data_IF_000484969277
#
_entry.id   IF_000484969277
#
_cell.length_a   1.000
_cell.length_b   1.000
_cell.length_c   1.000
_cell.angle_alpha   90.00
_cell.angle_beta   90.00
_cell.angle_gamma   90.00
#
_symmetry.space_group_name_H-M   'P 1'
#
loop_
_entity.id
_entity.type
_entity.pdbx_description
1 polymer ?
#
# COMPACT_ATOMS: atom_id res chain seq x y z
N UNK A 1 -42.31 24.61 19.74
CA UNK A 1 -41.30 25.25 19.06
C UNK A 1 -42.00 23.93 17.46
N UNK A 2 -42.72 24.62 16.74
CA UNK A 2 -43.81 23.29 16.14
C UNK A 2 -43.42 23.05 14.52
N UNK A 3 -42.67 21.79 14.87
CA UNK A 3 -41.97 21.34 13.53
C UNK A 3 -43.15 21.19 12.13
N UNK A 4 -44.07 22.09 12.05
CA UNK A 4 -45.05 21.79 11.07
C UNK A 4 -45.21 22.95 10.02
N UNK A 5 -44.64 23.18 9.51
CA UNK A 5 -44.13 23.79 7.99
C UNK A 5 -43.74 22.75 7.70
N UNK A 6 -45.03 22.49 6.28
CA UNK A 6 -44.89 21.00 5.33
C UNK A 6 -43.73 21.40 4.71
N UNK A 7 -43.19 22.63 3.99
CA UNK A 7 -41.60 22.74 3.21
C UNK A 7 -40.72 21.20 4.52
N UNK A 8 -40.62 21.87 5.51
CA UNK A 8 -39.31 21.16 6.38
C UNK A 8 -40.14 19.60 6.54
N UNK A 9 -41.14 19.30 6.54
CA UNK A 9 -41.03 17.79 6.71
C UNK A 9 -40.94 17.34 4.83
N UNK A 10 -41.00 18.01 4.18
CA UNK A 10 -40.79 17.41 2.68
C UNK A 10 -39.09 17.22 2.37
N UNK A 11 -38.47 18.15 2.76
CA UNK A 11 -36.99 18.15 3.48
C UNK A 11 -36.48 17.16 3.95
N UNK A 12 -37.43 16.39 5.49
CA UNK A 12 -36.64 15.56 5.89
C UNK A 12 -36.89 14.04 6.06
N UNK A 13 -37.94 14.24 4.90
CA UNK A 13 -38.49 12.78 4.35
C UNK A 13 -37.45 12.68 3.25
N UNK A 14 -36.98 13.89 2.36
CA UNK A 14 -36.08 13.57 1.17
C UNK A 14 -34.94 12.99 1.50
N UNK A 15 -34.21 14.08 2.70
CA UNK A 15 -33.06 13.45 3.26
C UNK A 15 -32.84 12.21 4.17
N UNK A 16 -33.76 11.61 4.47
CA UNK A 16 -34.17 10.26 5.10
C UNK A 16 -34.08 9.38 3.87
N UNK A 17 -34.85 9.54 2.82
CA UNK A 17 -34.66 8.52 1.65
C UNK A 17 -32.83 8.74 1.20
N UNK A 18 -32.63 9.44 1.06
CA UNK A 18 -30.99 9.42 0.56
C UNK A 18 -30.15 8.94 1.24
N UNK A 19 -30.00 8.94 2.66
CA UNK A 19 -29.63 8.20 3.49
C UNK A 19 -30.14 7.11 3.49
N UNK A 20 -31.06 6.35 3.94
CA UNK A 20 -31.66 5.27 4.00
C UNK A 20 -31.13 4.59 2.56
N UNK A 21 -30.93 4.80 1.13
CA UNK A 21 -30.40 4.52 -0.24
C UNK A 21 -29.06 4.38 0.11
N UNK A 22 -28.43 5.25 0.28
CA UNK A 22 -26.60 6.10 0.66
C UNK A 22 -25.84 5.26 1.16
N UNK A 23 -26.55 4.48 2.64
CA UNK A 23 -25.84 3.66 3.69
C UNK A 23 -25.75 2.27 3.24
N UNK A 24 -26.68 1.48 2.79
CA UNK A 24 -26.49 0.29 2.46
C UNK A 24 -25.75 -0.05 1.04
N UNK A 25 -25.84 0.83 0.19
CA UNK A 25 -24.92 1.51 -1.05
C UNK A 25 -23.60 0.78 -0.23
N UNK A 26 -23.25 2.03 0.20
CA UNK A 26 -21.65 2.59 0.59
C UNK A 26 -21.46 1.30 1.38
N UNK A 27 -22.22 0.66 2.62
CA UNK A 27 -21.54 -0.50 2.88
C UNK A 27 -21.38 -1.93 2.07
N UNK A 28 -22.63 -2.06 1.04
CA UNK A 28 -22.24 -3.13 0.19
C UNK A 28 -21.05 -2.92 -0.86
N UNK A 29 -20.87 -1.76 -0.92
CA UNK A 29 -19.46 -1.45 -1.92
C UNK A 29 -18.30 -1.19 -0.81
N UNK A 30 -18.33 -1.35 -0.34
CA UNK A 30 -16.93 -1.29 1.10
C UNK A 30 -16.71 -3.16 1.32
N UNK A 31 -17.93 -3.58 1.06
CA UNK A 31 -17.89 -5.35 1.31
C UNK A 31 -17.34 -5.84 0.35
N UNK A 32 -17.99 -5.24 -1.17
CA UNK A 32 -17.58 -5.90 -2.59
C UNK A 32 -16.45 -5.49 -2.95
N UNK A 33 -15.61 -4.65 -2.05
CA UNK A 33 -14.59 -3.84 -2.83
C UNK A 33 -13.69 -5.21 -2.90
N UNK A 34 -13.49 -5.11 -4.48
CA UNK A 34 -12.44 -6.64 -4.66
C UNK A 34 -11.18 -5.27 -4.74
N UNK A 35 -10.16 -5.40 -4.00
CA UNK A 35 -8.74 -5.17 -4.37
C UNK A 35 -8.48 -5.04 -5.93
N UNK A 36 -7.52 -4.02 -6.66
CA UNK A 36 -7.09 -4.17 -7.96
C UNK A 36 -6.01 -4.90 -7.15
N UNK A 37 -6.30 -6.11 -8.46
CA UNK A 37 -5.35 -7.07 -8.43
C UNK A 37 -3.82 -6.50 -8.94
N UNK A 38 -2.51 -6.88 -8.44
CA UNK A 38 -1.46 -5.87 -8.62
C UNK A 38 -0.64 -5.97 -9.72
N UNK A 39 -0.67 -5.18 -10.58
CA UNK A 39 -0.25 -5.45 -12.15
C UNK A 39 0.30 -6.59 -12.24
N UNK A 40 -0.18 -7.10 -13.93
CA UNK A 40 0.69 -7.99 -14.35
C UNK A 40 2.35 -8.61 -14.25
N UNK A 41 2.67 -8.99 -13.49
CA UNK A 41 4.43 -9.00 -13.02
C UNK A 41 4.30 -8.31 -11.49
N UNK A 42 3.94 -7.75 -11.29
CA UNK A 42 3.56 -7.04 -9.61
C UNK A 42 3.59 -8.06 -8.58
N UNK A 43 4.50 -8.37 -7.77
CA UNK A 43 4.60 -9.44 -6.39
C UNK A 43 3.31 -8.44 -5.30
N UNK A 44 2.16 -8.46 -4.68
CA UNK A 44 1.86 -8.18 -3.84
C UNK A 44 2.59 -8.44 -2.41
N UNK A 45 2.14 -7.50 -1.29
CA UNK A 45 3.27 -7.50 -0.08
C UNK A 45 1.94 -8.67 0.62
N UNK A 46 2.58 -9.77 1.63
CA UNK A 46 1.97 -10.45 2.44
C UNK A 46 2.34 -10.24 3.87
N UNK A 47 2.12 -11.06 4.74
CA UNK A 47 2.58 -10.68 6.09
C UNK A 47 3.69 -9.91 7.04
N UNK A 48 2.76 -8.79 6.63
CA UNK A 48 3.47 -7.30 7.01
C UNK A 48 3.69 -6.89 8.36
N UNK A 49 4.33 -6.87 9.18
CA UNK A 49 4.48 -6.97 10.45
C UNK A 49 5.38 -5.36 10.91
N UNK A 50 4.34 -4.77 11.75
CA UNK A 50 4.76 -3.53 12.49
C UNK A 50 5.99 -3.98 13.31
N UNK A 51 7.25 -3.34 12.91
CA UNK A 51 8.73 -3.64 13.54
C UNK A 51 9.08 -2.67 14.73
N UNK A 52 8.53 -1.11 14.23
CA UNK A 52 9.45 -0.11 14.96
C UNK A 52 9.08 1.18 14.75
N UNK A 53 8.62 2.50 15.40
CA UNK A 53 7.90 3.45 15.08
C UNK A 53 7.06 3.67 13.74
N UNK A 54 7.83 4.10 12.83
CA UNK A 54 7.02 4.06 11.54
C UNK A 54 6.88 3.05 10.42
N UNK A 55 8.26 2.07 11.18
CA UNK A 55 8.57 1.03 10.36
C UNK A 55 7.98 -0.60 10.27
N UNK A 56 7.65 -1.22 8.89
CA UNK A 56 7.17 -2.14 8.79
C UNK A 56 7.89 -3.11 8.03
N UNK A 57 7.80 -4.10 8.13
CA UNK A 57 8.78 -5.26 7.65
C UNK A 57 8.29 -6.53 7.24
N UNK A 58 8.34 -6.81 5.64
CA UNK A 58 7.43 -8.13 4.92
C UNK A 58 8.60 -8.87 4.26
N UNK A 59 8.52 -9.88 3.92
CA UNK A 59 9.10 -10.88 3.33
C UNK A 59 8.53 -10.98 1.35
N UNK A 60 9.61 -10.76 0.82
CA UNK A 60 9.30 -10.77 -0.26
C UNK A 60 9.21 -12.17 -1.23
N UNK A 61 8.29 -12.54 -2.35
CA UNK A 61 8.87 -13.84 -3.06
C UNK A 61 9.96 -13.89 -2.92
N UNK A 62 10.21 -14.97 -3.23
CA UNK A 62 11.77 -15.60 -3.74
C UNK A 62 12.59 -15.37 -4.72
N UNK A 63 11.23 -14.86 -6.08
CA UNK A 63 11.91 -14.45 -7.44
C UNK A 63 12.59 -12.90 -6.67
N UNK A 64 12.48 -12.00 -6.05
CA UNK A 64 13.25 -11.09 -5.70
C UNK A 64 14.35 -11.43 -4.84
N UNK A 65 14.66 -12.67 -4.20
CA UNK A 65 15.77 -12.49 -3.37
C UNK A 65 17.77 -11.71 -4.13
N UNK A 66 17.58 -12.48 -5.16
CA UNK A 66 18.74 -11.86 -5.87
C UNK A 66 19.02 -10.26 -6.13
N UNK A 67 17.51 -9.87 -6.02
CA UNK A 67 17.55 -7.99 -6.22
C UNK A 67 17.84 -7.37 -4.89
N UNK A 68 18.25 -8.20 -3.40
CA UNK A 68 18.58 -7.70 -1.86
C UNK A 68 20.09 -6.60 -2.31
N UNK A 69 19.72 -5.92 -1.28
CA UNK A 69 21.20 -5.03 -1.64
C UNK A 69 22.04 -5.89 -0.21
N UNK A 70 23.51 -6.43 -0.27
CA UNK A 70 23.85 -6.67 0.71
C UNK A 70 24.18 -5.93 1.97
N UNK A 71 24.31 -4.80 1.83
CA UNK A 71 24.69 -3.48 2.65
C UNK A 71 24.14 -2.59 2.53
N UNK A 72 23.87 -1.51 3.72
CA UNK A 72 23.60 -0.55 3.26
C UNK A 72 23.90 0.64 2.49
N UNK A 73 25.19 0.42 2.57
CA UNK A 73 25.55 1.75 1.32
C UNK A 73 25.45 1.09 -0.45
N UNK A 74 25.33 -0.56 -0.69
CA UNK A 74 24.73 -0.91 -1.85
C UNK A 74 23.26 -0.56 -2.16
N UNK A 75 23.36 0.53 -2.71
CA UNK A 75 22.09 1.20 -3.47
C UNK A 75 21.78 0.44 -4.61
N UNK A 76 22.03 -0.96 -4.65
CA UNK A 76 21.88 -1.62 -6.24
C UNK A 76 20.66 -2.13 -6.25
N UNK A 77 19.55 -2.21 -5.48
CA UNK A 77 18.26 -3.00 -6.29
C UNK A 77 17.42 -2.11 -6.43
N UNK A 78 16.82 -2.79 -7.65
CA UNK A 78 16.13 -2.22 -8.29
C UNK A 78 14.74 -2.20 -8.22
N UNK A 79 14.43 -2.70 -6.62
CA UNK A 79 12.92 -2.84 -6.37
C UNK A 79 12.09 -1.85 -6.55
N UNK A 80 11.18 -1.58 -6.84
CA UNK A 80 9.86 -0.68 -6.73
C UNK A 80 8.97 -1.30 -5.72
N UNK A 81 8.69 -0.40 -4.62
CA UNK A 81 7.24 -0.66 -3.67
C UNK A 81 6.37 0.60 -4.26
N UNK A 82 5.20 -0.11 -4.46
CA UNK A 82 4.06 0.94 -4.55
C UNK A 82 2.78 0.85 -3.10
N UNK A 83 2.17 1.35 -3.10
CA UNK A 83 0.83 1.67 -2.10
C UNK A 83 -0.04 2.37 -3.79
N UNK A 84 -1.26 1.35 -3.92
CA UNK A 84 -2.03 1.36 -4.31
C UNK A 84 -1.43 0.94 -5.92
N UNK A 85 -1.32 2.33 -6.48
CA UNK A 85 -1.12 3.12 -7.84
C UNK A 85 0.13 3.93 -7.56
N UNK A 86 0.67 4.06 -6.61
CA UNK A 86 1.77 5.34 -6.59
C UNK A 86 3.28 4.76 -5.64
N UNK A 87 4.31 4.86 -6.50
CA UNK A 87 5.38 4.48 -6.15
C UNK A 87 5.73 5.35 -4.97
N UNK A 88 6.02 4.26 -3.46
CA UNK A 88 6.75 4.86 -2.67
C UNK A 88 8.40 5.14 -2.54
N UNK A 89 8.45 6.10 -1.71
CA UNK A 89 10.05 6.36 -2.02
C UNK A 89 9.91 7.95 -0.76
N UNK A 90 11.64 8.05 -0.25
CA UNK A 90 13.03 7.56 -1.11
C UNK A 90 13.05 5.74 -0.90
N UNK A 91 13.48 5.36 -1.63
CA UNK A 91 13.98 4.25 -2.34
C UNK A 91 15.83 3.99 -1.01
N UNK A 92 15.92 2.80 -1.02
CA UNK A 92 17.68 2.63 -0.37
C UNK A 92 17.55 3.36 1.37
N UNK A 93 16.29 3.69 1.77
CA UNK A 93 16.48 4.59 3.17
C UNK A 93 17.23 3.42 4.32
N UNK A 94 17.76 4.79 5.35
CA UNK A 94 18.22 3.97 6.57
C UNK A 94 17.48 3.53 7.49
N UNK A 95 17.04 2.41 8.27
CA UNK A 95 16.45 1.88 9.07
C UNK A 95 15.81 2.97 10.19
N UNK A 96 16.95 3.67 10.79
CA UNK A 96 16.13 4.97 11.71
C UNK A 96 15.66 5.86 10.88
N UNK A 97 15.47 6.30 9.82
CA UNK A 97 14.89 7.28 8.56
C UNK A 97 13.42 6.74 8.56
N UNK A 98 13.67 5.27 8.25
CA UNK A 98 12.25 4.42 8.10
C UNK A 98 11.01 4.40 9.31
N UNK A 99 11.98 4.54 10.68
CA UNK A 99 11.83 4.30 11.73
C UNK A 99 11.12 5.55 12.13
N UNK A 100 12.02 6.72 12.01
CA UNK A 100 11.80 8.07 13.16
C UNK A 100 10.49 8.71 11.78
N UNK A 101 11.45 9.20 10.50
CA UNK A 101 10.40 9.69 9.75
C UNK A 101 9.69 9.18 9.10
N UNK A 102 9.57 8.05 7.97
CA UNK A 102 8.62 7.55 7.56
C UNK A 102 8.39 8.19 6.06
N UNK A 103 7.32 8.17 6.06
CA UNK A 103 6.42 8.83 4.56
C UNK A 103 7.32 8.55 3.18
N UNK A 104 6.82 7.07 3.25
CA UNK A 104 7.32 6.26 2.19
C UNK A 104 8.75 5.88 1.54
N UNK A 105 9.85 5.80 2.65
CA UNK A 105 10.62 5.34 3.08
C UNK A 105 10.80 4.07 2.81
N UNK A 106 11.16 3.64 1.81
CA UNK A 106 11.86 2.33 2.10
C UNK A 106 13.36 1.01 2.01
N UNK A 107 13.99 0.46 2.08
CA UNK A 107 14.89 -0.48 1.77
C UNK A 107 14.65 -1.79 1.91
N UNK A 108 15.93 -2.66 0.66
CA UNK A 108 15.08 -3.86 0.40
C UNK A 108 16.75 -4.63 0.73
N UNK A 109 16.57 -5.35 1.98
CA UNK A 109 18.35 -5.70 2.42
C UNK A 109 18.14 -7.91 2.29
N UNK A 110 19.21 -7.94 1.95
CA UNK A 110 19.02 -9.39 1.94
C UNK A 110 19.45 -10.26 3.55
N UNK A 111 18.59 -10.95 3.78
CA UNK A 111 18.29 -11.91 5.02
C UNK A 111 17.56 -11.01 6.50
N UNK A 112 17.41 -9.70 5.97
CA UNK A 112 16.02 -9.04 6.85
C UNK A 112 14.90 -8.99 6.15
N UNK A 113 14.85 -8.71 4.46
CA UNK A 113 13.59 -8.69 3.62
C UNK A 113 12.97 -6.92 3.74
N UNK A 114 12.18 -6.56 3.14
CA UNK A 114 11.64 -5.62 2.18
C UNK A 114 11.12 -4.61 3.73
N UNK A 115 11.90 -3.70 4.71
CA UNK A 115 11.58 -2.75 5.47
C UNK A 115 10.80 -1.14 5.18
N UNK A 116 9.85 -0.64 5.64
CA UNK A 116 9.38 0.12 4.76
C UNK A 116 8.44 1.19 5.71
N UNK A 117 7.62 2.01 5.47
CA UNK A 117 6.91 2.71 6.17
C UNK A 117 5.86 3.94 4.84
N UNK A 118 4.29 3.73 5.16
CA UNK A 118 3.48 4.49 4.45
C UNK A 118 3.71 5.56 4.03
N UNK A 119 3.31 6.01 3.05
CA UNK A 119 3.51 7.33 2.87
C UNK A 119 2.57 8.83 3.61
N UNK A 120 1.83 7.73 4.41
CA UNK A 120 1.25 9.17 5.63
C UNK A 120 1.65 8.50 6.99
N UNK A 121 2.23 7.53 7.15
CA UNK A 121 2.57 6.75 8.19
C UNK A 121 1.42 6.60 9.21
N UNK A 122 0.29 6.11 8.22
CA UNK A 122 -0.78 5.09 8.60
C UNK A 122 -0.29 3.62 8.66
N UNK A 123 -0.94 2.81 9.65
CA UNK A 123 -1.08 1.60 9.74
C UNK A 123 -1.29 0.74 8.64
N UNK A 124 -0.21 0.27 7.30
CA UNK A 124 -1.02 -0.66 6.68
C UNK A 124 -2.12 -1.66 6.33
N UNK A 125 -2.40 -2.36 7.86
CA UNK A 125 -3.70 -3.18 8.38
C UNK A 125 -4.34 -2.56 8.30
N UNK A 126 -4.49 -1.09 8.63
CA UNK A 126 -5.71 -0.92 8.89
C UNK A 126 -6.33 0.35 7.82
N UNK A 127 -5.17 1.19 7.18
CA UNK A 127 -6.02 1.80 5.92
C UNK A 127 -6.50 1.46 4.68
N UNK A 128 -6.66 0.19 4.01
CA UNK A 128 -7.31 -0.32 3.35
C UNK A 128 -6.61 -0.17 2.17
N UNK A 129 -4.83 0.19 2.04
CA UNK A 129 -4.39 0.29 1.00
C UNK A 129 -3.58 -0.80 0.25
N UNK A 130 -3.30 -1.44 -0.90
CA UNK A 130 -2.39 -2.10 -1.53
C UNK A 130 -1.10 -2.16 -1.67
N UNK A 131 -0.07 -2.79 -0.90
CA UNK A 131 1.42 -2.82 -0.89
C UNK A 131 2.07 -3.81 -2.12
N UNK A 132 2.55 -3.47 -3.22
CA UNK A 132 2.96 -4.30 -4.25
C UNK A 132 4.39 -3.72 -4.57
N UNK A 133 5.35 -4.83 -4.85
CA UNK A 133 6.59 -4.52 -5.51
C UNK A 133 6.68 -5.33 -7.28
N UNK A 134 7.86 -3.97 -7.79
CA UNK A 134 8.08 -4.82 -9.32
C UNK A 134 9.24 -4.59 -9.70
N UNK A 135 9.77 -5.12 -10.78
CA UNK A 135 11.37 -4.60 -11.64
C UNK A 135 10.50 -3.82 -12.78
N UNK A 136 10.85 -2.56 -12.98
CA UNK A 136 10.45 -1.96 -13.94
C UNK A 136 11.74 -3.07 -15.30
N UNK A 137 12.48 -3.71 -15.59
CA UNK A 137 13.02 -4.25 -16.65
C UNK A 137 12.43 -5.88 -16.75
N UNK A 138 11.56 -6.26 -16.54
CA UNK A 138 10.92 -7.63 -17.36
C UNK A 138 11.56 -7.98 -18.64
N UNK A 139 12.79 -9.04 -18.98
CA UNK A 139 12.52 -8.85 -20.34
C UNK A 139 11.73 -9.94 -20.58
N UNK A 140 10.72 -9.53 -22.03
CA UNK A 140 9.97 -10.35 -22.33
C UNK A 140 11.09 -11.69 -22.52
N UNK A 141 12.25 -12.07 -23.54
CA UNK A 141 12.68 -13.06 -23.52
C UNK A 141 13.30 -14.13 -22.75
N UNK A 142 13.32 -13.76 -21.27
CA UNK A 142 13.54 -15.49 -20.27
C UNK A 142 12.79 -14.95 -19.17
N UNK A 143 12.49 -16.51 -18.76
CA UNK A 143 11.51 -17.01 -17.34
C UNK A 143 11.94 -16.29 -16.43
N UNK A 144 13.31 -15.90 -16.28
CA UNK A 144 13.81 -15.32 -14.82
C UNK A 144 13.35 -14.34 -14.90
N UNK A 145 13.01 -13.13 -13.80
CA UNK A 145 12.61 -12.01 -13.29
C UNK A 145 14.28 -11.50 -13.65
N UNK A 146 14.19 -10.68 -14.89
CA UNK A 146 15.96 -9.69 -14.63
C UNK A 146 15.29 -8.29 -14.29
N UNK A 147 15.86 -7.81 -13.31
CA UNK A 147 16.08 -6.51 -13.12
C UNK A 147 17.04 -6.14 -13.20
N UNK A 148 17.26 -5.25 -14.36
CA UNK A 148 18.72 -4.77 -15.10
C UNK A 148 18.49 -3.40 -14.30
N UNK A 149 20.04 -2.94 -13.84
CA UNK A 149 20.09 -1.80 -13.88
C UNK A 149 19.70 -0.14 -14.45
#
# INVERSE_FOLDING_TARGET
>A
MSLSDKPILTVLRATAVIYAIYLPIALWLGHTYVPLPAPPGASPLYGISHTKGYAFSSPLAYSFRPFADDKLDDQGSPVMLYEDNKPLGPAHSDDLDIERIGKGRYSYRKGVGLIFSTSDNSDPAANGRHYWVDCPNKSPLTSELRCDP
#
